data_IF_071428633412
#
_entry.id   IF_071428633412
#
_cell.length_a   1.000
_cell.length_b   1.000
_cell.length_c   1.000
_cell.angle_alpha   90.00
_cell.angle_beta   90.00
_cell.angle_gamma   90.00
#
_symmetry.space_group_name_H-M   'P 1'
#
loop_
_entity.id
_entity.type
_entity.pdbx_description
1 polymer ?
#
# COMPACT_ATOMS: atom_id res chain seq x y z
N UNK A 1 -15.46 -13.39 18.69
CA UNK A 1 -16.18 -13.13 17.64
C UNK A 1 -15.58 -12.22 16.11
N UNK A 2 -16.12 -12.87 14.95
CA UNK A 2 -15.43 -12.36 13.73
C UNK A 2 -16.75 -11.06 13.64
N UNK A 3 -16.27 -10.19 13.41
CA UNK A 3 -17.29 -8.62 13.21
C UNK A 3 -16.88 -8.71 11.52
N UNK A 4 -18.17 -8.92 10.84
CA UNK A 4 -18.49 -8.67 9.96
C UNK A 4 -18.36 -7.10 9.41
N UNK A 5 -17.30 -6.39 9.09
CA UNK A 5 -17.18 -5.06 9.09
C UNK A 5 -17.89 -4.72 7.43
N UNK A 6 -18.72 -4.00 7.90
CA UNK A 6 -20.01 -3.86 6.10
C UNK A 6 -19.13 -3.00 5.32
N UNK A 7 -19.17 -3.55 4.15
CA UNK A 7 -18.26 -2.87 2.61
C UNK A 7 -19.16 -2.46 2.01
N UNK A 8 -17.84 -0.95 1.61
CA UNK A 8 -19.13 0.68 0.77
C UNK A 8 -18.10 0.51 -0.59
N UNK A 9 -18.11 0.80 -1.69
CA UNK A 9 -17.43 0.79 -2.65
C UNK A 9 -18.21 2.22 -3.17
N UNK A 10 -17.51 3.12 -3.05
CA UNK A 10 -17.18 4.74 -3.53
C UNK A 10 -16.43 4.96 -5.38
N UNK A 11 -17.74 5.27 -6.29
CA UNK A 11 -16.90 5.32 -7.69
C UNK A 11 -17.27 6.64 -8.12
N UNK A 12 -16.34 7.76 -8.06
CA UNK A 12 -16.19 9.65 -8.21
C UNK A 12 -15.86 9.93 -9.58
N UNK A 13 -16.72 10.40 -10.62
CA UNK A 13 -15.77 10.95 -11.67
C UNK A 13 -15.69 12.83 -11.35
N UNK A 14 -14.60 12.95 -11.54
CA UNK A 14 -14.98 14.64 -11.56
C UNK A 14 -14.66 15.44 -13.19
N UNK A 15 -15.39 16.58 -13.28
CA UNK A 15 -14.99 17.00 -14.49
C UNK A 15 -13.43 17.86 -14.86
N UNK A 16 -13.20 17.68 -15.85
CA UNK A 16 -11.85 18.07 -16.57
C UNK A 16 -11.22 19.34 -15.86
N UNK A 17 -11.88 20.52 -15.80
CA UNK A 17 -12.04 21.83 -14.77
C UNK A 17 -11.90 21.57 -13.92
N UNK A 18 -12.30 20.90 -12.57
CA UNK A 18 -11.85 20.44 -11.53
C UNK A 18 -10.99 19.20 -10.92
N UNK A 19 -10.61 18.25 -12.07
CA UNK A 19 -9.71 17.56 -11.34
C UNK A 19 -8.27 18.27 -11.19
N UNK A 20 -7.73 19.30 -11.39
CA UNK A 20 -6.39 19.94 -10.88
C UNK A 20 -6.79 20.13 -9.30
N UNK A 21 -7.68 20.64 -9.09
CA UNK A 21 -8.21 20.95 -7.24
C UNK A 21 -8.43 19.78 -6.77
N UNK A 22 -8.71 18.86 -6.94
CA UNK A 22 -9.08 17.55 -6.43
C UNK A 22 -7.96 16.83 -6.38
N UNK A 23 -7.06 16.74 -7.22
CA UNK A 23 -5.71 15.43 -7.27
C UNK A 23 -5.07 16.72 -6.56
N UNK A 24 -4.45 17.94 -6.74
CA UNK A 24 -3.81 19.17 -6.02
C UNK A 24 -2.22 18.68 -6.26
N UNK A 25 -1.37 19.72 -5.95
CA UNK A 25 0.04 19.48 -6.31
C UNK A 25 0.23 18.15 -6.03
N UNK A 26 0.70 17.11 -6.69
CA UNK A 26 1.60 16.30 -6.57
C UNK A 26 0.48 14.99 -5.57
N UNK A 27 -0.71 14.89 -6.13
CA UNK A 27 -1.85 14.49 -5.64
C UNK A 27 -2.21 14.33 -4.01
N UNK A 28 -1.35 15.31 -3.37
CA UNK A 28 -1.68 15.57 -2.19
C UNK A 28 -3.15 15.94 -1.26
N UNK A 29 -4.34 16.45 -2.46
CA UNK A 29 -5.42 16.38 -1.97
C UNK A 29 -6.45 15.23 -2.04
N UNK A 30 -6.05 14.38 -3.22
CA UNK A 30 -7.26 13.29 -3.20
C UNK A 30 -6.04 12.34 -2.25
N UNK A 31 -4.90 12.43 -1.68
CA UNK A 31 -4.63 11.37 -0.90
C UNK A 31 -5.36 11.86 0.25
N UNK A 32 -5.71 13.46 0.74
CA UNK A 32 -6.40 13.41 1.96
C UNK A 32 -7.86 12.97 1.66
N UNK A 33 -8.59 13.09 0.49
CA UNK A 33 -9.55 13.29 0.63
C UNK A 33 -10.00 11.32 0.89
N UNK A 34 -8.50 10.02 0.51
CA UNK A 34 -8.94 9.19 0.47
C UNK A 34 -8.39 8.47 2.21
N UNK A 35 -7.43 9.48 2.66
CA UNK A 35 -7.51 9.48 4.40
C UNK A 35 -8.40 9.64 5.16
N UNK A 36 -9.71 10.77 4.94
CA UNK A 36 -10.50 10.94 5.39
C UNK A 36 -11.43 9.88 5.56
N UNK A 37 -11.93 9.77 4.11
CA UNK A 37 -13.13 8.43 4.04
C UNK A 37 -12.87 7.14 5.18
N UNK A 38 -11.53 6.85 4.55
CA UNK A 38 -11.39 5.63 5.06
C UNK A 38 -11.21 5.78 7.11
N UNK A 39 -10.76 7.15 7.32
CA UNK A 39 -10.74 7.45 8.92
C UNK A 39 -12.75 7.18 9.31
N UNK A 40 -12.99 7.84 8.48
CA UNK A 40 -14.75 8.00 8.77
C UNK A 40 -15.37 6.54 9.35
N UNK A 41 -15.01 5.89 7.81
CA UNK A 41 -15.06 4.52 7.66
C UNK A 41 -14.86 3.71 8.78
N UNK A 42 -13.85 3.55 9.21
CA UNK A 42 -13.30 2.84 10.50
C UNK A 42 -13.90 3.39 11.73
N UNK A 43 -14.73 4.74 11.94
CA UNK A 43 -14.85 5.08 12.78
C UNK A 43 -16.58 4.41 13.02
N UNK A 44 -16.91 4.49 11.61
CA UNK A 44 -18.34 3.51 11.81
C UNK A 44 -18.38 2.01 11.64
N UNK A 45 -17.57 1.38 12.03
CA UNK A 45 -17.10 -0.01 11.94
C UNK A 45 -17.21 -0.56 10.48
N UNK A 46 -16.70 0.07 9.19
CA UNK A 46 -17.11 0.13 7.83
C UNK A 46 -15.78 -0.07 7.40
N UNK A 47 -15.86 -0.59 5.74
CA UNK A 47 -14.55 -0.88 5.42
C UNK A 47 -15.03 0.06 3.60
N UNK A 48 -13.96 1.08 3.38
CA UNK A 48 -14.75 1.55 2.00
C UNK A 48 -13.47 1.49 0.75
N UNK A 49 -13.80 1.58 0.03
CA UNK A 49 -13.25 1.81 -1.46
C UNK A 49 -13.29 2.33 -2.27
N UNK A 50 -12.39 3.49 -2.40
CA UNK A 50 -12.53 5.14 -3.08
C UNK A 50 -11.98 4.49 -4.39
N UNK A 51 -12.86 4.26 -5.48
CA UNK A 51 -12.27 4.48 -7.00
C UNK A 51 -12.86 6.12 -7.31
N UNK A 52 -11.53 6.44 -8.45
CA UNK A 52 -11.60 7.85 -9.44
C UNK A 52 -11.82 7.39 -10.63
N UNK A 53 -12.78 7.96 -11.47
CA UNK A 53 -13.28 7.56 -12.65
C UNK A 53 -12.54 8.72 -13.55
N UNK A 54 -11.81 7.92 -14.55
CA UNK A 54 -11.19 9.15 -16.08
C UNK A 54 -10.19 9.71 -15.54
N UNK A 55 -9.64 9.34 -14.18
CA UNK A 55 -7.96 9.41 -13.63
C UNK A 55 -7.25 8.15 -13.96
N UNK A 56 -6.97 7.82 -15.26
CA UNK A 56 -5.78 6.54 -15.10
C UNK A 56 -4.62 7.20 -15.48
N UNK A 57 -3.67 7.61 -15.32
CA UNK A 57 -2.43 8.01 -15.36
C UNK A 57 -1.73 8.73 -14.51
N UNK A 58 -1.46 8.12 -12.90
CA UNK A 58 -0.22 8.13 -12.12
C UNK A 58 -0.36 7.48 -10.87
N UNK A 59 0.21 6.80 -10.76
CA UNK A 59 0.75 5.78 -9.21
C UNK A 59 -0.26 4.94 -8.86
N UNK A 60 -0.59 3.43 -9.87
CA UNK A 60 -0.93 2.73 -8.90
C UNK A 60 -0.09 1.90 -8.36
N UNK A 61 -0.06 2.66 -6.76
CA UNK A 61 0.31 2.63 -5.39
C UNK A 61 -0.25 1.49 -4.75
N UNK A 62 -0.19 0.38 -5.08
CA UNK A 62 -0.94 -0.55 -4.33
C UNK A 62 -1.25 -0.41 -3.16
N UNK A 63 -2.09 0.05 -2.77
CA UNK A 63 -1.79 0.10 -0.75
C UNK A 63 -2.79 -1.73 -0.85
N UNK A 64 -1.61 -2.24 -0.65
CA UNK A 64 -1.53 -3.75 -0.26
C UNK A 64 -2.29 -3.59 1.29
N UNK A 65 -3.60 -3.87 1.42
CA UNK A 65 -4.30 -3.76 2.45
C UNK A 65 -3.86 -5.50 2.69
N UNK A 66 -2.59 -5.55 3.46
CA UNK A 66 -2.15 -6.47 4.79
C UNK A 66 -3.53 -6.63 5.48
N UNK A 67 -4.19 -7.41 4.74
CA UNK A 67 -5.67 -8.09 5.68
C UNK A 67 -4.99 -9.44 5.98
N UNK A 68 -4.30 -9.29 7.41
CA UNK A 68 -4.03 -9.76 8.72
C UNK A 68 -4.72 -11.33 9.10
N UNK A 69 -4.41 -12.80 8.15
CA UNK A 69 -5.36 -13.89 8.38
C UNK A 69 -4.28 -14.82 7.29
N UNK A 70 -3.50 -15.71 7.66
CA UNK A 70 -3.21 -16.93 7.47
C UNK A 70 -1.97 -17.37 8.13
N UNK A 71 -1.66 -17.84 8.70
CA UNK A 71 -0.79 -18.81 9.64
C UNK A 71 -0.25 -19.26 8.55
N UNK A 72 0.98 -18.81 7.27
CA UNK A 72 1.55 -19.87 6.39
C UNK A 72 2.99 -19.73 6.49
N UNK A 73 3.23 -21.47 7.39
CA UNK A 73 4.64 -21.46 7.32
C UNK A 73 5.93 -21.62 6.55
N UNK A 74 6.90 -21.68 6.83
CA UNK A 74 7.80 -20.70 5.79
C UNK A 74 8.31 -22.17 5.21
N UNK A 75 8.31 -21.86 3.50
CA UNK A 75 8.76 -23.09 2.74
C UNK A 75 9.97 -23.52 3.03
N UNK A 76 10.55 -24.97 3.03
CA UNK A 76 11.80 -25.16 3.66
C UNK A 76 13.21 -25.00 2.37
N UNK A 77 13.94 -24.23 2.77
CA UNK A 77 14.91 -24.07 2.08
C UNK A 77 15.72 -24.84 1.68
N UNK A 78 15.83 -25.53 0.75
CA UNK A 78 16.31 -26.97 0.17
C UNK A 78 17.92 -26.49 0.46
N UNK A 79 18.42 -27.75 1.22
CA UNK A 79 19.45 -27.77 1.63
C UNK A 79 20.78 -28.05 0.61
N UNK A 80 21.49 -27.41 -0.25
CA UNK A 80 22.67 -27.93 -1.09
C UNK A 80 23.68 -27.71 -0.74
N UNK A 81 24.93 -28.23 -0.37
CA UNK A 81 25.90 -28.30 0.38
C UNK A 81 27.28 -27.76 -1.06
N UNK A 82 28.29 -27.08 0.23
CA UNK A 82 29.41 -27.02 -0.66
C UNK A 82 29.48 -25.30 -1.52
N UNK A 83 30.99 -24.88 -0.75
CA UNK A 83 31.86 -25.24 0.67
C UNK A 83 32.96 -24.20 0.52
N UNK A 84 33.66 -24.34 1.52
CA UNK A 84 34.89 -23.48 1.69
C UNK A 84 35.10 -22.08 1.17
N UNK A 85 35.61 -21.18 2.51
CA UNK A 85 35.92 -19.80 2.06
C UNK A 85 35.87 -18.74 3.18
N UNK A 86 37.42 -18.86 3.85
CA UNK A 86 37.25 -18.54 5.15
C UNK A 86 37.54 -17.23 5.11
N UNK A 87 37.75 -15.57 6.12
CA UNK A 87 37.87 -14.91 6.84
C UNK A 87 38.18 -13.24 6.14
N UNK A 88 37.67 -12.58 6.98
CA UNK A 88 37.84 -11.41 6.74
C UNK A 88 38.90 -10.27 6.81
N UNK A 89 39.22 -9.43 6.12
CA UNK A 89 40.68 -8.10 6.30
C UNK A 89 39.51 -6.76 6.00
N UNK A 90 40.04 -6.56 7.43
CA UNK A 90 39.92 -4.96 8.17
C UNK A 90 41.19 -4.07 7.37
N UNK A 91 40.50 -2.67 6.93
CA UNK A 91 41.38 -1.51 6.41
C UNK A 91 42.84 -1.32 7.05
N UNK A 92 43.68 -0.86 6.02
CA UNK A 92 44.13 0.81 5.99
C UNK A 92 44.26 1.07 4.76
N UNK A 93 45.00 2.61 4.61
CA UNK A 93 44.92 3.32 3.52
C UNK A 93 46.40 4.07 3.83
N UNK A 94 47.37 4.24 3.18
CA UNK A 94 48.78 5.15 2.69
C UNK A 94 49.61 4.30 3.15
N UNK A 95 50.49 4.53 1.86
CA UNK A 95 51.34 5.69 0.88
C UNK A 95 51.77 4.65 0.34
#
# INVERSE_FOLDING_TARGET
MYHTRKRAWIRIAFESTDKGKVFGRGGRNIQAIRTVIAAAAEAAGHSVYLDIYGSNDAGREDVSVEQEGEERLPPPKSKERRGNGTRPIVKSRSR
#
